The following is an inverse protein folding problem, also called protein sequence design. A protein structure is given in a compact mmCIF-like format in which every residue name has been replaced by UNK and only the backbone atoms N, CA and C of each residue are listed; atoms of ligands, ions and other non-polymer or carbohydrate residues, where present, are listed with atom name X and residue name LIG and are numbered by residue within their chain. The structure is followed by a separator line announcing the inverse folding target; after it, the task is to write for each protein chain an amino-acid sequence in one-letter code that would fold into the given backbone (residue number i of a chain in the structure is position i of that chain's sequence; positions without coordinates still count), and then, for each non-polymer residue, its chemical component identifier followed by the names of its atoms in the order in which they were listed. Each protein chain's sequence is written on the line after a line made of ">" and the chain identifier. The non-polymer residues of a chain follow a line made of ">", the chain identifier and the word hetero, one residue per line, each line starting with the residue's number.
data_IF_254420369503
#
_entry.id   IF_254420369503
#
_cell.length_a   1.000
_cell.length_b   1.000
_cell.length_c   1.000
_cell.angle_alpha   90.00
_cell.angle_beta   90.00
_cell.angle_gamma   90.00
#
_symmetry.space_group_name_H-M   'P 1'
#
loop_
_entity.id
_entity.type
_entity.pdbx_description
1 polymer ?
#
# COMPACT_ATOMS: atom_id res chain seq x y z
N UNK A 1 16.64 -12.89 -1.30
CA UNK A 1 17.06 -12.25 -2.31
C UNK A 1 16.82 -11.15 -3.04
N UNK A 2 17.25 -9.78 -3.47
CA UNK A 2 16.54 -9.04 -3.74
C UNK A 2 17.56 -8.61 -4.78
N UNK A 3 16.57 -8.21 -6.08
CA UNK A 3 17.07 -7.29 -6.96
C UNK A 3 18.10 -5.88 -6.82
N UNK A 4 19.21 -5.62 -6.71
CA UNK A 4 19.62 -4.58 -6.53
C UNK A 4 19.37 -3.87 -7.29
N UNK A 5 18.92 -2.58 -7.55
CA UNK A 5 18.44 -2.06 -8.47
C UNK A 5 19.13 -1.15 -9.11
N UNK A 6 20.57 -0.91 -8.19
CA UNK A 6 21.39 0.38 -8.79
C UNK A 6 22.68 -0.78 -9.17
N UNK A 7 22.77 -2.25 -8.73
CA UNK A 7 23.89 -2.50 -9.39
C UNK A 7 23.06 -3.87 -10.91
N UNK A 8 21.57 -3.75 -10.93
CA UNK A 8 20.97 -4.20 -12.25
C UNK A 8 21.20 -2.63 -13.45
N UNK A 9 21.47 -4.21 -14.54
CA UNK A 9 21.41 -3.19 -15.80
C UNK A 9 20.38 -3.92 -16.41
N UNK A 10 19.81 -3.40 -17.54
CA UNK A 10 18.37 -4.06 -18.72
C UNK A 10 19.41 -5.56 -18.62
N UNK A 11 20.44 -5.65 -19.20
CA UNK A 11 21.10 -7.13 -20.20
C UNK A 11 21.30 -8.18 -18.46
N UNK A 12 22.19 -7.64 -17.44
CA UNK A 12 22.58 -8.42 -15.96
C UNK A 12 21.16 -7.48 -15.04
N UNK A 13 20.89 -8.75 -14.23
CA UNK A 13 20.01 -8.31 -13.13
C UNK A 13 20.86 -9.15 -11.83
N UNK A 14 21.50 -8.29 -11.37
CA UNK A 14 22.12 -8.28 -9.39
C UNK A 14 21.41 -8.23 -8.82
N UNK A 15 21.78 -9.64 -7.65
CA UNK A 15 20.90 -9.83 -6.57
C UNK A 15 21.54 -9.47 -5.66
N UNK A 16 21.41 -8.82 -4.61
CA UNK A 16 22.21 -8.85 -3.25
C UNK A 16 21.38 -9.86 -2.46
N UNK A 17 21.94 -9.81 -0.83
CA UNK A 17 21.26 -10.93 0.26
C UNK A 17 21.30 -9.46 0.78
N UNK A 18 19.48 -8.81 0.56
CA UNK A 18 19.13 -7.73 1.51
C UNK A 18 18.18 -8.38 2.64
N UNK A 19 18.40 -7.93 3.97
CA UNK A 19 17.32 -7.93 4.93
C UNK A 19 15.93 -7.37 4.68
N UNK A 20 14.53 -8.59 4.29
CA UNK A 20 13.20 -8.28 4.55
C UNK A 20 12.73 -8.19 5.64
N UNK A 21 12.73 -7.04 6.30
CA UNK A 21 11.74 -6.60 7.24
C UNK A 21 9.94 -6.12 7.49
N UNK A 22 9.46 -7.02 8.39
CA UNK A 22 8.29 -6.36 7.78
C UNK A 22 8.35 -5.42 9.42
N UNK A 23 7.93 -4.21 9.60
CA UNK A 23 7.74 -3.56 10.65
C UNK A 23 6.13 -2.74 10.69
N UNK A 24 5.95 -2.67 11.92
CA UNK A 24 4.69 -1.91 12.41
C UNK A 24 5.24 -0.84 13.26
N UNK A 25 4.65 0.22 13.28
CA UNK A 25 4.96 1.49 14.01
C UNK A 25 3.80 1.79 14.28
N UNK A 26 3.89 2.82 15.71
CA UNK A 26 2.72 3.34 16.53
C UNK A 26 3.10 4.42 16.34
N UNK A 27 2.04 5.23 15.58
CA UNK A 27 2.22 7.02 15.68
C UNK A 27 1.92 7.35 17.25
N UNK A 28 2.93 8.05 18.14
CA UNK A 28 2.67 8.72 19.01
C UNK A 28 2.80 10.28 18.80
N UNK A 29 1.87 11.20 18.89
CA UNK A 29 1.73 12.47 18.90
C UNK A 29 2.17 13.14 20.51
N UNK A 30 3.59 13.68 20.32
CA UNK A 30 4.29 13.98 22.05
C UNK A 30 4.04 15.38 22.17
N UNK A 31 3.43 15.63 23.29
CA UNK A 31 3.37 16.86 23.61
C UNK A 31 4.22 17.93 23.47
N UNK A 32 5.10 17.49 23.14
CA UNK A 32 6.00 19.20 23.19
C UNK A 32 6.93 18.99 21.76
N UNK A 33 5.99 18.24 20.51
CA UNK A 33 6.50 18.20 19.38
C UNK A 33 5.72 18.48 18.27
N UNK A 34 5.55 19.25 17.10
CA UNK A 34 4.88 19.40 16.09
C UNK A 34 4.61 18.08 15.23
N UNK A 35 5.87 17.38 15.07
CA UNK A 35 5.81 16.08 14.14
C UNK A 35 5.31 15.24 15.15
N UNK A 36 4.69 14.15 14.63
CA UNK A 36 4.00 12.76 15.19
C UNK A 36 5.39 12.00 14.79
N UNK A 37 5.29 11.05 15.92
CA UNK A 37 6.80 9.92 16.37
C UNK A 37 6.04 8.55 15.96
N UNK A 38 7.15 7.70 15.45
CA UNK A 38 6.72 6.67 14.48
C UNK A 38 7.64 5.38 15.53
N UNK A 39 6.92 4.78 16.61
CA UNK A 39 7.89 3.81 17.54
C UNK A 39 7.13 2.51 16.99
N UNK A 40 8.67 1.89 16.41
CA UNK A 40 8.42 0.76 15.89
C UNK A 40 8.15 -0.69 17.54
N UNK A 41 6.61 -1.16 16.86
CA UNK A 41 6.54 -1.96 18.38
C UNK A 41 6.82 -3.50 17.64
N UNK A 42 6.36 -3.41 16.74
CA UNK A 42 6.64 -5.14 15.89
C UNK A 42 7.61 -5.54 15.28
N UNK A 43 8.79 -6.05 14.74
CA UNK A 43 9.32 -6.47 13.86
C UNK A 43 9.43 -8.00 13.39
N UNK A 44 9.14 -8.04 12.22
CA UNK A 44 9.55 -9.57 11.76
C UNK A 44 10.55 -9.64 10.70
N UNK A 45 11.20 -10.79 10.47
CA UNK A 45 12.09 -10.86 9.60
C UNK A 45 11.42 -12.22 8.88
N UNK A 46 11.14 -11.45 7.11
CA UNK A 46 10.94 -12.66 6.11
C UNK A 46 12.40 -12.89 5.53
N UNK A 47 12.31 -14.59 5.06
CA UNK A 47 13.45 -15.21 4.96
C UNK A 47 12.64 -15.27 3.58
N UNK A 48 13.89 -15.59 2.55
CA UNK A 48 13.45 -16.03 1.51
C UNK A 48 12.56 -17.76 1.04
N UNK A 49 13.28 -18.29 2.05
CA UNK A 49 12.60 -19.51 1.79
C UNK A 49 11.27 -19.45 3.55
N UNK A 50 11.12 -18.46 3.47
CA UNK A 50 9.84 -18.94 4.47
C UNK A 50 8.51 -19.11 3.66
N UNK A 51 7.39 -19.87 4.61
CA UNK A 51 6.66 -20.37 4.29
C UNK A 51 5.66 -19.11 4.02
N UNK A 52 5.58 -18.50 4.97
CA UNK A 52 4.88 -17.41 5.16
C UNK A 52 5.24 -15.92 4.64
N UNK A 53 4.54 -15.10 3.94
CA UNK A 53 4.51 -14.35 3.42
C UNK A 53 4.55 -13.04 4.01
N UNK A 54 5.48 -11.92 3.73
CA UNK A 54 5.34 -10.50 3.93
C UNK A 54 3.56 -9.84 4.44
N UNK A 55 3.01 -10.18 3.43
CA UNK A 55 1.29 -9.50 3.58
C UNK A 55 0.70 -10.51 5.25
N UNK A 56 1.29 -11.91 5.08
CA UNK A 56 0.67 -12.68 6.10
C UNK A 56 1.34 -12.60 7.39
N UNK A 57 2.91 -12.31 7.56
CA UNK A 57 3.43 -11.61 8.65
C UNK A 57 2.80 -10.12 9.34
N UNK A 58 2.63 -9.27 8.12
CA UNK A 58 1.74 -8.10 8.93
C UNK A 58 0.21 -8.06 9.19
N UNK A 59 -0.59 -9.17 8.49
CA UNK A 59 -1.91 -9.79 9.10
C UNK A 59 -2.23 -9.95 10.32
N UNK A 60 -0.43 -11.66 10.90
CA UNK A 60 -0.50 -12.08 12.17
C UNK A 60 -0.12 -10.56 12.97
N UNK A 61 0.98 -10.17 12.62
CA UNK A 61 1.60 -8.63 13.42
C UNK A 61 -0.34 -7.62 14.21
N UNK A 62 -0.74 -7.48 12.87
CA UNK A 62 -2.19 -6.94 13.27
C UNK A 62 -3.00 -7.26 14.45
N UNK A 63 -3.60 -8.93 13.98
CA UNK A 63 -4.12 -9.28 14.50
C UNK A 63 -3.52 -9.69 16.10
N UNK A 64 -2.23 -10.04 16.44
CA UNK A 64 -1.26 -9.29 17.71
C UNK A 64 -1.60 -8.02 18.46
N UNK A 65 -1.40 -7.39 17.71
CA UNK A 65 -1.98 -5.91 18.17
C UNK A 65 -3.28 -6.13 18.48
N UNK A 66 -4.11 -6.35 17.91
CA UNK A 66 -5.61 -5.98 18.47
C UNK A 66 -5.79 -6.94 18.80
N UNK A 67 -5.08 -7.96 19.68
CA UNK A 67 -5.44 -9.18 20.77
C UNK A 67 -4.69 -7.98 22.33
N UNK A 68 -3.60 -7.40 21.92
CA UNK A 68 -3.07 -6.31 22.69
C UNK A 68 -3.87 -5.19 23.59
N UNK A 69 -4.97 -5.37 22.55
CA UNK A 69 -5.62 -3.29 22.69
C UNK A 69 -7.11 -3.68 22.54
N UNK A 70 -7.51 -4.98 23.03
CA UNK A 70 -9.04 -4.84 22.79
C UNK A 70 -9.88 -4.11 22.82
N UNK A 71 -9.26 -2.86 23.70
CA UNK A 71 -10.76 -1.79 23.75
C UNK A 71 -10.38 -0.68 22.43
N UNK A 72 -9.87 -0.49 21.30
CA UNK A 72 -9.13 0.37 20.67
C UNK A 72 -8.90 -0.26 19.30
N UNK A 73 -9.81 0.68 18.18
CA UNK A 73 -9.98 0.64 16.81
C UNK A 73 -8.28 0.89 16.49
N UNK A 74 -8.37 0.06 15.88
CA UNK A 74 -6.46 0.33 14.82
C UNK A 74 -6.50 1.37 13.31
N UNK A 75 -6.39 2.13 13.15
CA UNK A 75 -5.85 2.75 11.83
C UNK A 75 -4.42 2.42 11.56
N UNK A 76 -4.30 1.30 10.32
CA UNK A 76 -3.25 0.95 9.49
C UNK A 76 -2.87 1.89 8.42
N UNK A 77 -1.90 2.46 8.54
CA UNK A 77 -1.77 3.14 7.02
C UNK A 77 -0.59 2.37 6.55
N UNK A 78 -0.76 1.63 5.39
CA UNK A 78 0.34 1.11 4.78
C UNK A 78 0.87 1.30 3.31
N UNK A 79 2.30 0.90 2.80
CA UNK A 79 2.67 0.91 1.09
C UNK A 79 1.48 0.05 0.53
N UNK A 80 1.65 0.18 -0.79
CA UNK A 80 0.64 -0.25 -2.43
C UNK A 80 1.02 -1.98 -1.94
N UNK A 81 2.35 -2.13 -1.44
CA UNK A 81 2.20 -3.96 -1.29
C UNK A 81 1.72 -4.62 -0.33
N UNK A 82 0.92 -3.77 0.49
CA UNK A 82 0.15 -3.97 2.21
C UNK A 82 -0.92 -3.99 1.00
N UNK A 83 -1.59 -3.78 0.46
CA UNK A 83 -3.26 -2.78 -0.11
C UNK A 83 -4.04 -4.27 -0.20
N UNK A 84 -3.41 -5.36 -0.33
CA UNK A 84 -4.08 -7.14 0.09
C UNK A 84 -4.53 -6.73 1.28
N UNK A 85 -4.19 -6.12 2.34
CA UNK A 85 -4.59 -6.50 3.63
C UNK A 85 -5.74 -6.05 3.75
N UNK A 86 -6.41 -5.54 3.25
CA UNK A 86 -7.60 -4.60 3.26
C UNK A 86 -9.16 -5.43 2.73
N UNK A 87 -8.46 -6.78 2.05
CA UNK A 87 -9.64 -7.99 1.96
C UNK A 87 -9.35 -9.27 2.98
N UNK A 88 -8.47 -8.86 4.11
CA UNK A 88 -7.83 -9.63 4.60
C UNK A 88 -8.70 -10.03 6.06
N UNK A 89 -9.47 -9.37 6.11
CA UNK A 89 -10.92 -9.42 7.78
C UNK A 89 -10.30 -9.38 8.79
N UNK A 90 -9.03 -8.08 9.05
CA UNK A 90 -8.75 -8.01 10.04
C UNK A 90 -9.39 -7.21 11.03
N UNK A 91 -9.11 -7.79 12.10
CA UNK A 91 -10.48 -7.51 13.99
C UNK A 91 -10.29 -5.96 13.85
N UNK A 92 -11.19 -5.22 13.28
CA UNK A 92 -11.40 -3.69 14.60
C UNK A 92 -9.77 -2.74 13.76
N UNK A 93 -9.93 -3.29 12.88
CA UNK A 93 -8.88 -2.26 11.83
C UNK A 93 -9.56 -1.64 10.71
N UNK A 94 -9.39 -0.57 10.56
CA UNK A 94 -9.35 0.40 9.17
C UNK A 94 -8.52 0.59 8.63
N UNK A 95 -7.84 -0.10 7.37
CA UNK A 95 -6.94 0.24 6.29
C UNK A 95 -6.75 1.57 5.24
N UNK A 96 -6.00 2.27 5.16
CA UNK A 96 -5.30 2.99 4.68
C UNK A 96 -4.15 3.00 3.31
N UNK A 97 -3.91 2.19 2.36
CA UNK A 97 -3.14 2.26 1.38
C UNK A 97 -3.36 2.87 0.25
N UNK A 98 -2.26 2.53 -0.92
CA UNK A 98 -1.95 3.24 -1.92
C UNK A 98 -2.47 1.99 -2.92
N UNK A 99 -3.57 1.79 -3.79
CA UNK A 99 -3.79 1.29 -4.77
C UNK A 99 -2.64 1.73 -5.80
N UNK A 100 -2.05 0.14 -6.30
CA UNK A 100 -1.19 -0.23 -7.68
C UNK A 100 -1.81 0.14 -8.86
N UNK A 101 -0.94 0.96 -9.86
CA UNK A 101 -1.72 2.02 -11.15
C UNK A 101 -1.81 0.24 -11.72
N UNK A 102 -1.49 -0.88 -11.96
CA UNK A 102 -1.66 -2.34 -11.93
C UNK A 102 -2.69 -3.09 -11.31
N UNK A 103 -3.40 -2.36 -10.89
CA UNK A 103 -4.63 -3.03 -10.28
C UNK A 103 -5.59 -3.61 -11.33
N UNK A 104 -5.59 -5.12 -11.27
CA UNK A 104 -7.28 -5.38 -11.36
C UNK A 104 -8.20 -4.99 -10.83
N UNK A 105 -9.34 -4.32 -11.45
CA UNK A 105 -10.12 -3.73 -10.67
C UNK A 105 -11.25 -5.07 -11.48
N UNK A 106 -12.05 -5.58 -9.96
CA UNK A 106 -13.57 -6.14 -10.58
C UNK A 106 -14.40 -5.55 -10.05
N UNK A 107 -15.40 -5.54 -10.57
CA UNK A 107 -17.20 -5.82 -9.78
C UNK A 107 -17.20 -6.54 -8.37
N UNK A 108 -18.06 -6.21 -7.56
CA UNK A 108 -18.10 -6.96 -6.24
C UNK A 108 -18.85 -7.96 -7.04
N UNK A 109 -18.32 -9.01 -6.43
CA UNK A 109 -19.07 -10.70 -6.76
C UNK A 109 -20.85 -10.61 -6.57
N UNK A 110 -21.44 -10.76 -7.05
CA UNK A 110 -22.86 -11.11 -6.90
C UNK A 110 -23.64 -11.42 -5.37
N UNK A 111 -24.41 -11.29 -4.90
CA UNK A 111 -24.80 -11.33 -3.61
C UNK A 111 -25.31 -13.15 -3.77
N UNK A 112 -24.34 -14.32 -3.53
CA UNK A 112 -25.03 -15.31 -3.10
C UNK A 112 -26.42 -15.97 -2.85
N UNK A 113 -27.13 -15.89 -4.22
CA UNK A 113 -28.11 -16.67 -3.98
C UNK A 113 -28.45 -17.79 -3.27
N UNK A 114 -28.98 -18.54 -2.37
CA UNK A 114 -29.08 -20.22 -2.23
C UNK A 114 -30.13 -20.34 -2.94
N UNK A 115 -29.78 -21.12 -4.12
CA UNK A 115 -30.44 -21.85 -4.97
C UNK A 115 -29.74 -22.90 -5.93
N UNK A 116 -29.77 -24.15 -5.22
CA UNK A 116 -29.61 -25.26 -6.26
C UNK A 116 -28.06 -25.51 -6.21
N UNK A 117 -27.42 -26.62 -6.47
CA UNK A 117 -26.15 -27.08 -6.37
C UNK A 117 -25.61 -26.94 -7.89
N UNK A 118 -24.78 -25.77 -8.60
CA UNK A 118 -24.35 -25.59 -9.90
C UNK A 118 -23.37 -26.61 -9.81
N UNK A 119 -23.40 -27.63 -11.13
CA UNK A 119 -22.51 -28.53 -11.48
C UNK A 119 -21.41 -27.10 -12.02
N UNK A 120 -20.04 -27.84 -11.40
CA UNK A 120 -18.75 -27.30 -11.98
C UNK A 120 -19.03 -26.26 -13.29
N UNK A 121 -19.15 -24.86 -12.20
CA UNK A 121 -18.87 -23.76 -13.36
C UNK A 121 -16.99 -23.24 -12.88
N UNK A 122 -17.01 -23.89 -14.39
CA UNK A 122 -15.23 -23.35 -14.32
C UNK A 122 -15.06 -21.94 -14.10
N UNK A 123 -14.49 -21.08 -12.97
CA UNK A 123 -14.22 -19.90 -12.96
C UNK A 123 -13.58 -19.55 -14.65
N UNK A 124 -14.47 -18.90 -14.57
CA UNK A 124 -14.22 -18.02 -16.11
C UNK A 124 -13.25 -16.70 -15.30
N UNK A 125 -12.14 -16.78 -15.71
CA UNK A 125 -11.23 -15.63 -15.48
C UNK A 125 -12.03 -14.24 -15.76
N UNK A 126 -12.65 -13.59 -14.69
CA UNK A 126 -13.32 -12.14 -14.67
C UNK A 126 -12.11 -11.36 -15.74
N UNK A 127 -12.81 -10.54 -16.31
CA UNK A 127 -11.81 -9.33 -16.98
C UNK A 127 -11.98 -8.42 -15.80
N UNK A 128 -10.77 -7.62 -15.84
CA UNK A 128 -10.68 -6.56 -15.41
C UNK A 128 -11.41 -5.47 -15.60
N UNK A 129 -12.30 -5.08 -14.94
CA UNK A 129 -13.36 -3.52 -15.07
C UNK A 129 -11.90 -2.56 -15.72
N UNK A 130 -12.44 -2.16 -17.29
CA UNK A 130 -11.64 -1.74 -18.19
C UNK A 130 -11.35 -0.30 -17.29
N UNK A 131 -10.08 0.28 -16.93
CA UNK A 131 -9.66 1.06 -16.38
C UNK A 131 -9.71 2.13 -17.67
N UNK A 132 -10.94 3.24 -17.09
CA UNK A 132 -11.07 4.28 -17.98
C UNK A 132 -9.53 5.69 -17.96
N UNK A 133 -9.12 5.06 -18.86
CA UNK A 133 -7.60 5.82 -18.68
C UNK A 133 -8.32 7.26 -19.14
N UNK A 134 -8.01 8.52 -18.36
CA UNK A 134 -7.97 9.55 -18.90
C UNK A 134 -7.60 9.59 -20.55
N UNK A 135 -8.64 9.88 -21.34
CA UNK A 135 -8.68 10.46 -22.85
C UNK A 135 -7.48 10.83 -23.15
N UNK A 136 -6.24 10.46 -23.97
CA UNK A 136 -4.98 10.58 -24.78
C UNK A 136 -4.73 12.38 -24.08
N UNK A 137 -3.77 12.43 -24.01
CA UNK A 137 -3.38 13.77 -23.35
C UNK A 137 -3.02 14.06 -25.05
N UNK A 138 -3.33 15.94 -25.53
CA UNK A 138 -3.15 15.97 -27.18
C UNK A 138 -2.10 15.71 -27.28
N UNK A 139 -1.63 15.17 -28.24
CA UNK A 139 -0.28 15.18 -28.90
C UNK A 139 0.74 16.89 -28.57
N UNK A 140 1.39 16.80 -27.42
CA UNK A 140 2.21 18.01 -27.20
C UNK A 140 3.43 18.26 -28.79
N UNK A 141 2.75 18.61 -29.41
CA UNK A 141 4.01 18.81 -30.66
C UNK A 141 5.54 19.19 -30.44
N UNK A 142 6.68 18.45 -30.35
CA UNK A 142 8.11 18.11 -30.36
C UNK A 142 8.72 20.09 -30.26
N UNK A 143 8.49 20.34 -29.45
CA UNK A 143 8.74 21.86 -29.10
C UNK A 143 10.15 21.90 -28.89
N UNK A 144 11.55 22.52 -29.58
CA UNK A 144 12.87 22.10 -29.99
C UNK A 144 13.27 22.65 -28.33
N UNK A 145 14.50 21.72 -28.63
CA UNK A 145 15.37 21.61 -27.01
C UNK A 145 16.28 23.21 -26.68
N UNK A 146 15.11 24.18 -25.65
CA UNK A 146 15.71 25.30 -25.20
C UNK A 146 16.67 24.68 -23.67
N UNK A 147 17.94 25.13 -23.93
CA UNK A 147 19.19 25.08 -23.43
C UNK A 147 18.56 25.48 -21.77
N UNK A 148 19.11 24.72 -20.58
CA UNK A 148 18.46 25.11 -19.25
C UNK A 148 19.32 26.60 -18.67
N UNK A 149 18.67 27.19 -18.45
CA UNK A 149 19.20 28.19 -17.79
C UNK A 149 19.48 28.17 -16.37
N UNK A 150 20.23 28.79 -15.32
CA UNK A 150 20.55 28.18 -14.06
C UNK A 150 19.46 28.79 -13.31
N UNK A 151 19.09 27.86 -12.31
CA UNK A 151 17.98 28.09 -11.34
C UNK A 151 18.13 29.03 -10.10
N UNK A 152 17.88 29.93 -10.04
CA UNK A 152 18.21 31.22 -8.83
C UNK A 152 16.96 30.65 -7.88
N UNK A 153 17.44 30.16 -6.57
CA UNK A 153 16.45 29.50 -5.20
C UNK A 153 15.42 30.81 -5.35
N UNK A 154 14.14 30.77 -5.12
CA UNK A 154 13.50 31.22 -4.50
C UNK A 154 12.38 31.21 -3.89
N UNK A 155 12.42 31.01 -2.21
CA UNK A 155 11.28 30.15 -1.19
C UNK A 155 9.96 30.54 -1.66
N UNK A 156 8.71 29.66 -1.77
CA UNK A 156 7.47 30.32 -1.89
C UNK A 156 6.54 28.69 -0.98
N UNK A 157 6.27 29.41 0.32
CA UNK A 157 5.70 28.65 0.81
C UNK A 157 4.43 28.36 0.41
N UNK A 158 3.65 26.75 0.76
CA UNK A 158 2.02 26.94 0.14
C UNK A 158 1.53 26.64 1.39
N UNK A 159 0.58 26.45 1.66
CA UNK A 159 -0.02 25.30 3.31
C UNK A 159 -1.45 24.95 2.23
N UNK A 160 -1.26 23.78 2.90
CA UNK A 160 -2.24 22.50 2.87
C UNK A 160 -2.63 21.72 3.68
N UNK A 161 -3.14 22.29 5.39
CA UNK A 161 -3.95 21.37 6.39
C UNK A 161 -5.01 21.11 5.95
N UNK A 162 -5.19 19.49 6.24
CA UNK A 162 -6.11 18.98 6.20
C UNK A 162 -6.57 18.64 7.51
N UNK A 163 -7.46 19.08 8.20
CA UNK A 163 -7.95 18.60 9.41
C UNK A 163 -8.84 17.56 8.93
N UNK A 164 -9.53 16.46 9.81
CA UNK A 164 -10.85 15.71 9.92
C UNK A 164 -11.24 15.39 11.12
N UNK A 165 -12.18 16.22 11.89
CA UNK A 165 -12.19 15.81 12.74
C UNK A 165 -13.18 14.51 13.52
N UNK A 166 -12.25 13.80 14.50
CA UNK A 166 -13.35 12.48 15.13
C UNK A 166 -14.50 13.25 15.20
N UNK A 167 -15.71 12.16 15.00
CA UNK A 167 -17.04 12.23 15.33
C UNK A 167 -17.16 11.42 16.69
N UNK A 168 -17.62 11.98 17.72
CA UNK A 168 -18.19 11.44 19.25
C UNK A 168 -19.38 11.22 19.06
N UNK A 169 -20.09 10.04 19.41
CA UNK A 169 -21.13 9.92 19.51
C UNK A 169 -21.64 8.58 20.10
#
# INVERSE_FOLDING_TARGET
>A
MFRDAVRSTARRVVYASGLNLVVITLRVSAPWGRCPIGVPINVRLHRKNDPTTTVAHAAAMIRELAGWLPERSLHLCADGAYASLAGAALPRTHITSRMRRDAALYEPAPPHRPTRPSSHQRRTTGHPTPTRHPSAAPEVEAGERRRPRPHRRTARACPRRALVQGQQG
#
